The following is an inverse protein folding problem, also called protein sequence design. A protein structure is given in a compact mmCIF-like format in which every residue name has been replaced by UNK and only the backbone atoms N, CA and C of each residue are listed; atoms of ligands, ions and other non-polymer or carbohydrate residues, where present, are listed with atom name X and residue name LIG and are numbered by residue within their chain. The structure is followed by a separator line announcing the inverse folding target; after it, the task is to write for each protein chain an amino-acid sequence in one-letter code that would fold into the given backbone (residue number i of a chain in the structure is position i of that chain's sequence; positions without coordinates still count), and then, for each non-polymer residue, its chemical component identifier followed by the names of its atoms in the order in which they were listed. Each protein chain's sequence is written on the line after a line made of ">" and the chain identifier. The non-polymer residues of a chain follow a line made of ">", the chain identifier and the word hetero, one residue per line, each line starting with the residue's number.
data_IF_271790911119
#
_entry.id   IF_271790911119
#
_cell.length_a   1.000
_cell.length_b   1.000
_cell.length_c   1.000
_cell.angle_alpha   90.00
_cell.angle_beta   90.00
_cell.angle_gamma   90.00
#
_symmetry.space_group_name_H-M   'P 1'
#
loop_
_entity.id
_entity.type
_entity.pdbx_description
1 polymer ?
#
# COMPACT_ATOMS: atom_id res chain seq x y z
N UNK A 1 18.91 3.47 14.36
CA UNK A 1 19.90 2.22 14.33
C UNK A 1 21.14 2.06 14.07
N UNK A 2 21.72 2.58 13.08
CA UNK A 2 22.79 3.41 12.52
C UNK A 2 23.85 3.58 14.02
N UNK A 3 23.38 5.13 14.27
CA UNK A 3 23.67 5.74 15.27
C UNK A 3 23.87 5.22 16.95
N UNK A 4 23.27 4.03 16.65
CA UNK A 4 22.86 3.45 18.20
C UNK A 4 24.39 2.30 17.86
N UNK A 5 24.43 1.46 17.38
CA UNK A 5 25.30 0.74 16.74
C UNK A 5 26.88 1.44 16.73
N UNK A 6 27.19 2.36 15.73
CA UNK A 6 28.16 3.43 15.96
C UNK A 6 28.58 4.08 17.15
N UNK A 7 27.62 4.08 18.33
CA UNK A 7 27.91 4.52 19.51
C UNK A 7 28.68 3.00 20.23
N UNK A 8 28.11 2.11 20.00
CA UNK A 8 28.97 0.59 20.37
C UNK A 8 30.30 0.42 19.36
N UNK A 9 30.85 1.12 18.90
CA UNK A 9 31.89 1.04 17.61
C UNK A 9 31.62 -0.48 16.72
N UNK A 10 30.16 -0.40 16.58
CA UNK A 10 30.16 -1.33 15.36
C UNK A 10 29.76 -1.01 14.31
N UNK A 11 30.79 -0.32 13.45
CA UNK A 11 30.88 -0.14 11.94
C UNK A 11 30.60 -1.29 10.82
N UNK A 12 30.76 -2.18 10.61
CA UNK A 12 30.93 -3.69 9.86
C UNK A 12 30.62 -4.19 10.40
N UNK A 13 30.40 -5.19 9.59
CA UNK A 13 29.63 -6.68 9.56
C UNK A 13 30.33 -8.09 10.35
N UNK A 14 31.42 -7.39 10.43
CA UNK A 14 32.60 -8.33 11.23
C UNK A 14 32.68 -7.95 12.20
N UNK A 15 32.64 -6.13 13.19
CA UNK A 15 31.86 -5.91 14.68
C UNK A 15 30.56 -6.27 14.67
N UNK A 16 30.33 -6.72 14.20
CA UNK A 16 28.26 -6.84 14.51
C UNK A 16 28.55 -8.80 14.83
N UNK A 17 28.95 -9.47 14.01
CA UNK A 17 29.35 -10.92 14.14
C UNK A 17 29.95 -11.24 15.27
N UNK A 18 30.70 -10.16 16.13
CA UNK A 18 31.80 -10.63 17.18
C UNK A 18 30.98 -9.84 18.08
N UNK A 19 30.16 -8.99 18.09
CA UNK A 19 29.81 -8.44 19.15
C UNK A 19 28.86 -9.63 20.50
N UNK A 20 28.83 -9.32 21.71
CA UNK A 20 28.41 -10.10 22.61
C UNK A 20 26.46 -10.17 22.06
N UNK A 21 26.01 -11.24 21.60
CA UNK A 21 24.35 -11.71 21.42
C UNK A 21 23.51 -11.32 22.36
N UNK A 22 23.62 -11.28 23.41
CA UNK A 22 22.86 -11.21 24.90
C UNK A 22 22.65 -9.28 24.64
N UNK A 23 23.70 -9.05 24.73
CA UNK A 23 24.09 -7.64 24.88
C UNK A 23 23.72 -6.83 23.17
N UNK A 24 23.24 -7.54 22.29
CA UNK A 24 22.84 -6.90 21.13
C UNK A 24 21.05 -7.43 21.39
N UNK A 25 20.52 -8.43 21.69
CA UNK A 25 18.90 -8.89 22.17
C UNK A 25 18.60 -7.96 23.26
N UNK A 26 18.92 -7.67 24.57
CA UNK A 26 19.16 -6.16 25.52
C UNK A 26 18.94 -5.13 24.89
N UNK A 27 19.77 -4.40 24.39
CA UNK A 27 19.92 -3.65 23.44
C UNK A 27 19.05 -3.25 22.32
N UNK A 28 18.71 -3.86 21.47
CA UNK A 28 18.01 -3.68 20.34
C UNK A 28 16.83 -4.70 20.09
N UNK A 29 16.85 -5.95 19.57
CA UNK A 29 16.32 -6.74 19.32
C UNK A 29 16.64 -8.68 19.36
N UNK A 30 15.69 -9.51 19.15
CA UNK A 30 16.07 -10.70 18.54
C UNK A 30 16.45 -11.19 17.44
N UNK A 31 16.33 -9.97 16.50
CA UNK A 31 16.14 -9.42 15.33
C UNK A 31 17.99 -9.40 14.95
N UNK A 32 18.41 -8.42 15.86
CA UNK A 32 19.86 -8.10 15.24
C UNK A 32 20.93 -9.10 15.89
N UNK A 33 20.48 -10.10 17.42
CA UNK A 33 21.23 -10.80 17.92
C UNK A 33 21.05 -12.61 17.06
N UNK A 34 19.59 -12.81 16.15
CA UNK A 34 19.98 -13.94 15.18
C UNK A 34 20.72 -13.14 13.61
N UNK A 35 21.29 -11.79 13.47
CA UNK A 35 22.18 -11.50 12.35
C UNK A 35 22.77 -11.73 12.73
N UNK A 36 23.18 -11.19 14.11
CA UNK A 36 24.73 -11.41 14.26
C UNK A 36 25.29 -12.88 14.57
N UNK A 37 24.86 -14.03 15.31
CA UNK A 37 24.82 -14.82 14.87
C UNK A 37 24.68 -16.10 13.58
N UNK A 38 24.62 -15.81 12.81
CA UNK A 38 24.06 -15.77 11.55
C UNK A 38 25.15 -15.31 10.65
N UNK A 39 25.79 -13.92 10.50
CA UNK A 39 27.57 -13.01 10.55
C UNK A 39 28.40 -14.28 11.26
N UNK A 40 28.50 -14.97 12.47
CA UNK A 40 29.39 -15.96 12.78
C UNK A 40 29.11 -17.44 12.54
N UNK A 41 28.11 -17.66 11.56
CA UNK A 41 28.57 -18.88 10.41
C UNK A 41 26.95 -20.27 11.72
N UNK A 42 26.42 -19.50 12.65
CA UNK A 42 25.20 -20.15 13.00
C UNK A 42 24.49 -19.47 12.17
N UNK A 43 23.33 -20.48 11.71
CA UNK A 43 22.57 -20.91 10.84
C UNK A 43 20.93 -20.37 11.91
N UNK A 44 20.47 -19.50 12.16
CA UNK A 44 19.15 -18.72 12.96
C UNK A 44 18.05 -18.37 11.92
N UNK A 45 18.01 -18.34 10.89
CA UNK A 45 17.42 -17.67 10.03
C UNK A 45 16.99 -18.87 8.79
N UNK A 46 15.71 -19.75 9.22
CA UNK A 46 15.25 -20.29 7.84
C UNK A 46 15.20 -19.96 6.48
N UNK A 47 15.67 -20.61 5.72
CA UNK A 47 14.77 -20.45 4.07
C UNK A 47 13.90 -20.26 3.98
N UNK A 48 12.84 -19.47 4.77
CA UNK A 48 11.45 -18.85 4.93
C UNK A 48 10.74 -19.80 4.30
N UNK A 49 9.78 -20.13 5.14
CA UNK A 49 8.34 -20.69 4.55
C UNK A 49 7.58 -19.56 4.17
N UNK A 50 6.37 -19.87 2.84
CA UNK A 50 5.47 -19.03 2.75
C UNK A 50 5.40 -17.54 3.55
N UNK A 51 5.75 -16.65 3.61
CA UNK A 51 5.06 -15.68 4.32
C UNK A 51 3.75 -15.43 4.67
N UNK A 52 3.05 -15.32 6.12
CA UNK A 52 2.46 -15.55 6.40
C UNK A 52 1.17 -15.01 5.31
N UNK A 53 -0.09 -14.84 5.09
CA UNK A 53 -0.92 -13.65 4.83
C UNK A 53 -1.23 -12.53 5.90
N UNK A 54 -1.05 -11.33 4.55
CA UNK A 54 -0.68 -10.16 5.35
C UNK A 54 -1.83 -9.97 6.07
N UNK A 55 -1.97 -9.05 7.03
CA UNK A 55 -2.89 -9.07 7.92
C UNK A 55 -3.98 -8.04 7.79
N UNK A 56 -2.88 -7.01 6.84
CA UNK A 56 -3.38 -5.35 6.37
C UNK A 56 -2.79 -5.21 5.38
N UNK A 57 -3.45 -4.73 4.26
CA UNK A 57 -3.34 -4.27 3.06
C UNK A 57 -3.13 -2.50 3.05
N UNK A 58 -2.15 -1.65 2.81
CA UNK A 58 -2.03 -0.95 2.62
C UNK A 58 -1.89 -0.12 1.31
N UNK A 59 -2.63 0.63 0.83
CA UNK A 59 -1.69 1.43 -0.56
C UNK A 59 -2.08 3.20 -0.63
N UNK A 60 -0.92 3.78 0.12
CA UNK A 60 -0.65 5.10 0.32
C UNK A 60 0.44 5.47 -0.90
N UNK A 61 0.11 7.11 -0.90
CA UNK A 61 1.06 7.90 -2.03
C UNK A 61 0.87 9.29 -1.77
N UNK A 62 2.04 9.80 -2.49
CA UNK A 62 1.63 11.19 -1.79
C UNK A 62 1.51 12.03 -3.49
N UNK A 63 1.00 13.15 -3.64
CA UNK A 63 0.18 13.56 -4.49
C UNK A 63 1.28 14.64 -5.04
N UNK A 64 1.77 14.37 -6.52
CA UNK A 64 2.72 15.10 -7.74
C UNK A 64 2.10 16.96 -7.29
N UNK A 65 1.17 17.31 -6.91
CA UNK A 65 0.77 18.87 -6.63
C UNK A 65 -0.32 18.52 -5.49
N UNK A 66 -0.13 19.60 -5.13
CA UNK A 66 -1.21 20.21 -3.79
C UNK A 66 -2.41 19.91 -4.37
N UNK A 67 -3.79 19.21 -3.93
CA UNK A 67 -4.72 19.36 -3.97
C UNK A 67 -5.29 19.84 -2.46
N UNK A 68 -6.32 20.91 -4.15
CA UNK A 68 -7.38 21.69 -2.34
C UNK A 68 -9.17 21.66 -2.77
N UNK A 69 -9.05 20.80 -3.96
CA UNK A 69 -10.57 20.13 -3.93
C UNK A 69 -11.07 18.63 -3.99
N UNK A 70 -11.84 18.70 -3.66
CA UNK A 70 -12.46 17.18 -3.20
C UNK A 70 -12.40 16.14 -4.75
N UNK A 71 -12.78 16.58 -5.82
CA UNK A 71 -12.76 15.29 -6.85
C UNK A 71 -11.24 14.67 -7.01
N UNK A 72 -10.23 15.12 -7.40
CA UNK A 72 -9.02 14.67 -7.58
C UNK A 72 -8.28 14.12 -6.11
N UNK A 73 -8.80 14.10 -4.68
CA UNK A 73 -8.79 13.37 -3.87
C UNK A 73 -9.23 11.77 -4.18
N UNK A 74 -11.10 12.14 -4.37
CA UNK A 74 -12.15 11.18 -4.59
C UNK A 74 -11.64 10.13 -5.63
N UNK A 75 -11.08 10.27 -6.33
CA UNK A 75 -9.90 10.02 -7.80
C UNK A 75 -9.07 9.23 -7.29
N UNK A 76 -8.11 9.59 -6.30
CA UNK A 76 -7.21 9.15 -5.84
C UNK A 76 -7.46 8.09 -5.02
N UNK A 77 -8.41 7.92 -4.07
CA UNK A 77 -8.61 7.45 -3.05
C UNK A 77 -9.36 6.05 -3.90
N UNK A 78 -10.29 6.07 -4.77
CA UNK A 78 -10.75 5.18 -5.42
C UNK A 78 -9.64 4.72 -6.16
N UNK A 79 -8.49 4.87 -7.11
CA UNK A 79 -7.20 4.31 -7.50
C UNK A 79 -6.78 3.61 -6.52
N UNK A 80 -6.46 4.09 -5.31
CA UNK A 80 -5.58 3.45 -4.17
C UNK A 80 -6.95 2.23 -3.81
N UNK A 81 -7.67 2.09 -3.48
CA UNK A 81 -9.05 0.98 -3.29
C UNK A 81 -9.03 0.09 -4.25
N UNK A 82 -8.91 0.38 -5.68
CA UNK A 82 -8.94 -0.29 -6.68
C UNK A 82 -7.26 -1.50 -6.69
N UNK A 83 -6.12 -0.78 -6.40
CA UNK A 83 -4.77 -1.42 -6.41
C UNK A 83 -4.77 -1.99 -4.83
N UNK A 84 -5.34 -1.68 -4.06
CA UNK A 84 -5.62 -2.48 -2.64
C UNK A 84 -6.29 -3.74 -2.72
N UNK A 85 -7.70 -4.03 -3.44
CA UNK A 85 -8.24 -5.13 -3.99
C UNK A 85 -7.97 -6.11 -4.61
N UNK A 86 -7.17 -5.38 -5.70
CA UNK A 86 -6.05 -6.32 -6.30
C UNK A 86 -5.52 -7.00 -6.09
N UNK A 87 -4.49 -6.28 -4.80
CA UNK A 87 -3.36 -7.17 -3.93
C UNK A 87 -4.41 -8.04 -3.03
N UNK A 88 -5.56 -7.59 -2.26
CA UNK A 88 -6.56 -8.48 -1.74
C UNK A 88 -6.88 -10.09 -2.45
N UNK A 89 -7.34 -9.68 -3.60
CA UNK A 89 -7.47 -10.65 -3.87
C UNK A 89 -6.38 -12.04 -5.04
N UNK A 90 -5.46 -11.03 -5.11
CA UNK A 90 -3.87 -12.07 -5.24
C UNK A 90 -3.61 -13.30 -4.15
N UNK A 91 -4.07 -12.32 -2.61
CA UNK A 91 -3.88 -12.98 -1.47
C UNK A 91 -5.42 -13.98 -1.00
N UNK A 92 -6.26 -14.07 -1.98
CA UNK A 92 -7.48 -14.89 -2.00
C UNK A 92 -8.11 -14.21 -0.69
N UNK A 93 -8.13 -13.33 -0.15
CA UNK A 93 -8.59 -12.52 1.01
C UNK A 93 -10.00 -11.86 0.89
N UNK A 94 -10.80 -11.72 1.82
CA UNK A 94 -11.91 -10.56 1.82
C UNK A 94 -11.57 -9.48 2.85
N UNK A 95 -12.18 -8.22 3.32
CA UNK A 95 -11.72 -7.31 3.67
C UNK A 95 -13.08 -6.73 4.00
N UNK A 96 -13.18 -6.75 5.90
CA UNK A 96 -14.51 -6.01 6.71
C UNK A 96 -14.30 -4.90 6.96
N UNK A 97 -13.15 -3.99 7.08
CA UNK A 97 -12.51 -2.75 7.28
C UNK A 97 -11.68 -1.75 6.41
N UNK A 98 -12.32 -0.65 6.21
CA UNK A 98 -11.41 0.11 5.48
C UNK A 98 -11.29 1.32 6.16
N UNK A 99 -9.85 1.49 6.37
CA UNK A 99 -9.62 2.77 6.85
C UNK A 99 -8.89 3.93 5.93
N UNK A 100 -9.46 5.18 5.28
CA UNK A 100 -9.41 6.07 4.77
C UNK A 100 -8.95 7.03 5.48
N UNK A 101 -7.58 7.95 5.15
CA UNK A 101 -6.82 9.05 5.47
C UNK A 101 -6.60 9.97 4.61
N UNK A 102 -6.08 11.04 5.02
CA UNK A 102 -5.94 11.72 4.11
C UNK A 102 -4.98 13.15 4.96
N UNK A 103 -3.96 13.87 4.37
CA UNK A 103 -2.74 14.51 5.28
C UNK A 103 -2.76 15.65 4.33
N UNK A 104 -2.32 16.79 4.78
CA UNK A 104 -1.28 17.69 4.15
C UNK A 104 0.10 17.67 4.44
N UNK A 105 1.13 18.76 4.20
CA UNK A 105 2.25 18.33 4.55
C UNK A 105 2.95 18.64 5.71
N UNK A 106 3.42 17.66 6.27
CA UNK A 106 3.87 18.23 7.74
C UNK A 106 5.29 18.82 7.98
N UNK A 107 6.41 18.99 6.40
CA UNK A 107 7.26 19.85 6.40
C UNK A 107 7.65 21.25 6.02
N UNK A 108 6.65 21.96 5.43
CA UNK A 108 5.95 22.98 5.37
C UNK A 108 5.39 24.38 6.65
N UNK A 109 6.19 25.07 7.35
CA UNK A 109 5.71 25.87 8.19
C UNK A 109 4.84 26.74 8.24
N UNK A 110 4.45 27.20 6.53
CA UNK A 110 3.92 28.16 6.30
C UNK A 110 1.88 27.38 6.30
N UNK A 111 1.90 26.30 5.61
CA UNK A 111 1.00 25.36 5.64
C UNK A 111 0.04 25.03 6.59
N UNK A 112 -1.36 25.13 6.85
CA UNK A 112 -1.78 24.99 7.50
C UNK A 112 -1.66 23.39 7.74
N UNK A 113 -1.57 22.55 8.87
CA UNK A 113 -1.28 21.29 9.43
C UNK A 113 -2.66 20.50 9.26
N UNK A 114 -2.71 19.47 8.88
CA UNK A 114 -4.34 18.77 8.90
C UNK A 114 -4.06 16.75 8.75
N UNK A 115 -4.66 16.55 9.55
CA UNK A 115 -4.17 14.74 8.89
C UNK A 115 -5.90 14.14 9.83
N UNK A 116 -6.24 13.97 8.85
CA UNK A 116 -7.75 12.92 9.35
C UNK A 116 -7.71 11.28 8.80
N UNK A 117 -8.87 10.48 9.41
CA UNK A 117 -8.39 9.72 8.76
C UNK A 117 -10.03 9.19 9.41
N UNK A 118 -10.57 8.07 8.76
CA UNK A 118 -12.09 7.47 8.92
C UNK A 118 -12.01 6.18 8.90
N UNK A 119 -12.33 5.34 9.73
CA UNK A 119 -12.81 4.04 9.31
C UNK A 119 -14.11 3.71 8.75
N UNK A 120 -14.31 3.05 8.15
CA UNK A 120 -15.61 2.55 7.11
C UNK A 120 -15.38 0.74 7.42
N UNK A 121 -16.44 0.46 7.80
CA UNK A 121 -16.80 -1.29 8.14
C UNK A 121 -17.81 -1.33 6.85
N UNK A 122 -18.00 -2.28 6.82
CA UNK A 122 -18.40 -2.74 5.09
C UNK A 122 -19.46 -3.41 5.59
N UNK A 123 -20.80 -3.99 4.90
CA UNK A 123 -21.68 -4.58 5.64
C UNK A 123 -21.41 -5.90 5.69
N UNK A 124 -20.54 -6.56 4.83
CA UNK A 124 -20.00 -7.81 5.07
C UNK A 124 -18.76 -7.83 4.61
N UNK A 125 -17.73 -8.81 4.70
CA UNK A 125 -16.26 -8.91 4.03
C UNK A 125 -16.36 -9.17 2.50
N UNK A 126 -15.99 -8.18 2.05
CA UNK A 126 -15.88 -8.18 0.30
C UNK A 126 -14.95 -7.86 -0.12
N UNK A 127 -14.58 -8.35 -1.25
CA UNK A 127 -13.57 -8.15 -2.10
C UNK A 127 -13.60 -7.27 -3.28
N UNK A 128 -15.04 -6.95 -3.56
CA UNK A 128 -15.68 -6.29 -4.70
C UNK A 128 -15.59 -4.42 -4.68
N UNK A 129 -14.31 -4.27 -5.84
CA UNK A 129 -14.09 -3.55 -6.24
C UNK A 129 -14.91 -1.73 -5.93
N UNK A 130 -16.08 -2.29 -6.47
CA UNK A 130 -17.14 -1.57 -6.51
C UNK A 130 -17.61 -0.89 -5.56
N UNK A 131 -18.12 -2.13 -4.40
CA UNK A 131 -18.66 -1.08 -2.41
C UNK A 131 -17.36 -1.03 -1.82
N UNK A 132 -16.17 -1.36 -2.06
CA UNK A 132 -15.35 -0.89 -1.21
C UNK A 132 -14.82 0.77 -2.22
N UNK A 133 -14.88 0.59 -2.98
CA UNK A 133 -14.84 2.29 -3.59
C UNK A 133 -15.65 3.28 -3.12
N UNK A 134 -16.93 2.95 -3.94
CA UNK A 134 -18.33 3.58 -2.93
C UNK A 134 -18.23 3.90 -1.62
N UNK A 135 -17.87 3.45 -0.84
CA UNK A 135 -17.63 3.19 1.16
C UNK A 135 -16.09 3.76 1.25
N UNK A 136 -15.52 3.83 0.44
CA UNK A 136 -14.16 4.82 0.34
C UNK A 136 -14.49 5.94 -0.18
N UNK A 137 -14.84 6.51 -1.09
CA UNK A 137 -14.79 7.77 -1.94
C UNK A 137 -16.27 8.29 -0.76
N UNK A 138 -16.89 7.79 -0.18
CA UNK A 138 -17.88 8.46 0.39
C UNK A 138 -17.44 8.59 2.25
N UNK A 139 -16.33 8.22 2.17
CA UNK A 139 -15.35 8.31 3.77
C UNK A 139 -14.65 9.66 3.07
N UNK A 140 -14.40 10.09 1.96
CA UNK A 140 -13.34 11.51 1.44
C UNK A 140 -14.65 12.43 1.71
N UNK A 141 -15.78 12.20 1.99
CA UNK A 141 -16.82 13.79 1.61
C UNK A 141 -16.57 13.74 3.39
N UNK A 142 -16.37 13.37 4.43
CA UNK A 142 -16.55 13.45 5.68
C UNK A 142 -15.25 13.79 5.99
N UNK A 143 -14.15 13.53 5.57
CA UNK A 143 -12.58 13.62 5.56
C UNK A 143 -12.52 15.08 5.19
N UNK A 144 -12.50 15.61 4.36
CA UNK A 144 -12.22 16.52 3.30
C UNK A 144 -12.79 18.05 4.14
N UNK A 145 -11.76 18.52 4.30
CA UNK A 145 -12.34 20.19 4.71
C UNK A 145 -11.92 21.19 3.84
N UNK A 146 -11.95 22.06 2.92
CA UNK A 146 -11.84 23.32 2.46
C UNK A 146 -10.74 24.38 3.25
N UNK A 147 -10.08 24.48 2.37
CA UNK A 147 -8.73 25.38 2.95
C UNK A 147 -7.52 24.66 3.10
N UNK A 148 -7.63 23.37 2.86
CA UNK A 148 -6.05 22.58 3.50
C UNK A 148 -5.52 22.35 2.12
N UNK A 149 -4.10 22.13 1.74
CA UNK A 149 -3.77 21.94 0.62
C UNK A 149 -2.94 20.15 1.19
N UNK A 150 -4.06 19.77 0.81
CA UNK A 150 -3.74 18.07 0.54
C UNK A 150 -2.23 17.47 -0.42
N UNK A 151 -1.81 16.94 0.51
CA UNK A 151 -0.38 16.01 0.01
C UNK A 151 -0.35 14.58 -0.06
N UNK A 152 -1.34 13.59 0.57
CA UNK A 152 -1.32 13.00 0.81
C UNK A 152 -2.46 11.63 0.87
N UNK A 153 -3.13 10.46 -0.26
CA UNK A 153 -4.03 9.91 0.57
C UNK A 153 -3.58 8.37 0.98
N UNK A 154 -3.98 8.02 1.42
CA UNK A 154 -4.31 6.32 2.14
C UNK A 154 -5.13 5.55 1.79
N UNK A 155 -5.36 4.30 1.82
CA UNK A 155 -6.47 3.20 1.64
C UNK A 155 -5.49 2.10 2.33
N UNK A 156 -6.42 1.65 3.48
CA UNK A 156 -5.44 0.61 4.68
C UNK A 156 -7.19 -0.46 4.42
N UNK A 157 -7.00 -0.98 4.11
CA UNK A 157 -7.95 -2.63 4.63
C UNK A 157 -7.58 -3.25 5.39
N UNK A 158 -8.35 -3.30 6.27
CA UNK A 158 -8.30 -3.94 7.64
C UNK A 158 -9.40 -5.18 7.86
N UNK A 159 -8.86 -6.25 9.19
CA UNK A 159 -10.14 -7.08 9.26
C UNK A 159 -9.90 -7.95 7.85
N UNK A 160 -8.30 -8.25 7.87
CA UNK A 160 -8.44 -9.42 6.37
C UNK A 160 -8.77 -10.63 6.58
N UNK A 161 -10.07 -11.16 6.33
CA UNK A 161 -10.42 -13.03 6.26
C UNK A 161 -9.99 -13.56 5.40
N UNK A 162 -9.83 -15.06 5.57
CA UNK A 162 -9.98 -15.97 4.28
C UNK A 162 -11.61 -16.21 4.09
N UNK A 163 -11.95 -16.42 2.75
CA UNK A 163 -13.27 -17.66 2.99
C UNK A 163 -13.32 -18.70 3.76
N UNK A 164 -14.62 -18.67 4.41
CA UNK A 164 -14.77 -19.78 5.58
C UNK A 164 -13.94 -20.03 6.62
N UNK A 165 -13.56 -18.74 7.04
CA UNK A 165 -12.54 -18.33 8.09
C UNK A 165 -13.59 -17.45 9.26
N UNK A 166 -14.74 -17.24 8.87
CA UNK A 166 -15.73 -15.96 9.21
C UNK A 166 -17.16 -17.03 9.33
N UNK A 167 -17.96 -16.80 10.39
CA UNK A 167 -19.26 -17.18 10.06
C UNK A 167 -20.10 -16.54 9.45
N UNK A 168 -20.82 -16.63 8.05
CA UNK A 168 -21.95 -15.74 8.23
C UNK A 168 -23.14 -15.37 9.08
N UNK A 169 -24.20 -14.72 9.22
CA UNK A 169 -25.19 -14.45 9.84
C UNK A 169 -26.16 -14.95 8.71
N UNK A 170 -26.87 -16.05 8.87
CA UNK A 170 -28.08 -16.72 8.21
C UNK A 170 -28.89 -15.49 7.56
N UNK A 171 -29.30 -14.12 8.27
CA UNK A 171 -29.99 -12.96 7.75
C UNK A 171 -28.79 -11.91 7.71
N UNK A 172 -27.45 -11.64 7.46
CA UNK A 172 -27.32 -11.09 7.37
C UNK A 172 -26.92 -10.70 5.56
N UNK A 173 -26.35 -9.63 4.92
CA UNK A 173 -26.53 -9.36 3.49
C UNK A 173 -24.67 -10.04 3.33
N UNK A 174 -24.88 -11.04 2.52
CA UNK A 174 -23.44 -11.36 1.67
C UNK A 174 -23.11 -10.83 1.06
N UNK A 175 -21.90 -11.39 -0.06
CA UNK A 175 -21.69 -10.92 -0.87
C UNK A 175 -22.31 -11.67 -2.15
N UNK A 176 -22.87 -11.28 -2.97
CA UNK A 176 -23.01 -12.16 -4.04
C UNK A 176 -22.49 -12.57 -4.78
N UNK A 177 -22.88 -14.27 -5.38
CA UNK A 177 -22.00 -15.03 -6.03
C UNK A 177 -21.65 -14.34 -7.13
N UNK A 178 -22.70 -13.40 -8.00
CA UNK A 178 -22.02 -12.96 -9.10
C UNK A 178 -21.45 -11.58 -9.03
N UNK A 179 -20.87 -11.15 -7.96
CA UNK A 179 -19.67 -10.17 -7.49
C UNK A 179 -18.29 -11.02 -7.94
N UNK A 180 -18.48 -12.37 -7.35
CA UNK A 180 -17.01 -13.27 -7.25
C UNK A 180 -17.01 -12.99 -8.70
N UNK A 181 -17.78 -13.45 -9.68
CA UNK A 181 -17.57 -13.57 -11.15
C UNK A 181 -17.19 -12.83 -11.60
N UNK A 182 -17.89 -11.34 -11.55
CA UNK A 182 -17.48 -10.39 -11.91
C UNK A 182 -15.58 -10.03 -11.94
N UNK A 183 -15.84 -9.74 -10.16
CA UNK A 183 -14.09 -9.49 -10.01
C UNK A 183 -13.08 -10.48 -10.42
N UNK A 184 -13.15 -11.98 -10.60
CA UNK A 184 -12.45 -12.78 -11.42
C UNK A 184 -11.98 -12.35 -12.94
N UNK A 185 -13.25 -11.90 -13.47
CA UNK A 185 -13.18 -11.71 -15.05
C UNK A 185 -12.73 -10.45 -15.08
N UNK A 186 -12.92 -9.20 -14.36
CA UNK A 186 -11.73 -7.70 -14.34
C UNK A 186 -10.65 -8.25 -13.64
N UNK A 187 -9.74 -9.23 -13.12
CA UNK A 187 -8.42 -9.29 -12.69
C UNK A 187 -8.30 -10.47 -14.12
N UNK A 188 -8.66 -11.30 -14.75
CA UNK A 188 -8.67 -11.89 -15.75
C UNK A 188 -8.11 -11.16 -16.93
N UNK A 189 -8.98 -10.18 -17.18
CA UNK A 189 -8.58 -8.91 -18.36
C UNK A 189 -7.46 -8.14 -17.80
N UNK A 190 -7.78 -7.47 -16.75
CA UNK A 190 -6.45 -6.36 -16.37
C UNK A 190 -4.92 -7.64 -16.09
N UNK A 191 -4.79 -9.04 -15.91
CA UNK A 191 -3.70 -9.57 -15.99
C UNK A 191 -3.16 -9.79 -17.72
N UNK A 192 -4.76 -10.13 -18.34
CA UNK A 192 -4.17 -10.47 -20.19
C UNK A 192 -4.26 -9.25 -20.75
N UNK A 193 -4.37 -7.96 -20.60
CA UNK A 193 -4.50 -7.00 -21.19
C UNK A 193 -3.78 -5.69 -20.92
N UNK A 194 -3.33 -6.13 -19.66
CA UNK A 194 -2.18 -5.11 -18.57
C UNK A 194 -3.03 -4.07 -17.76
N UNK A 195 -2.46 -3.65 -16.50
CA UNK A 195 -2.85 -3.37 -15.81
C UNK A 195 -3.86 -1.94 -15.61
N UNK A 196 -5.11 -1.67 -15.47
CA UNK A 196 -5.79 -0.27 -15.74
C UNK A 196 -6.56 -0.86 -16.76
N UNK A 197 -6.46 -1.52 -17.51
CA UNK A 197 -7.52 -1.91 -18.72
C UNK A 197 -8.95 -1.85 -18.43
N UNK A 198 -9.51 -2.57 -17.22
CA UNK A 198 -10.59 -2.68 -16.46
C UNK A 198 -10.36 -1.71 -15.69
N UNK A 199 -11.26 -0.93 -14.90
CA UNK A 199 -11.19 0.32 -14.19
C UNK A 199 -12.48 0.58 -13.37
N UNK A 200 -12.98 0.79 -12.30
CA UNK A 200 -14.16 1.39 -11.69
C UNK A 200 -14.18 3.01 -12.85
N UNK A 201 -15.30 3.78 -12.86
CA UNK A 201 -15.79 4.73 -13.46
C UNK A 201 -15.06 5.87 -13.07
N UNK A 202 -14.96 5.77 -11.73
CA UNK A 202 -14.30 6.85 -10.53
C UNK A 202 -12.48 6.75 -10.66
N UNK A 203 -11.97 6.12 -11.13
CA UNK A 203 -10.86 5.79 -11.63
C UNK A 203 -9.80 6.28 -13.22
N UNK A 204 -8.99 7.75 -12.56
CA UNK A 204 -8.66 8.53 -14.07
C UNK A 204 -8.50 7.59 -14.84
N UNK A 205 -7.95 7.50 -16.12
CA UNK A 205 -6.90 7.08 -16.78
C UNK A 205 -5.45 7.75 -16.47
N UNK A 206 -5.41 9.04 -16.75
CA UNK A 206 -4.67 10.10 -16.35
C UNK A 206 -4.76 11.15 -15.37
N UNK A 207 -4.67 11.05 -14.07
CA UNK A 207 -4.89 11.85 -13.53
C UNK A 207 -3.65 12.93 -13.01
N UNK A 208 -4.40 13.89 -13.06
CA UNK A 208 -3.39 15.28 -13.10
C UNK A 208 -2.62 15.22 -11.65
N UNK A 209 -3.12 14.12 -10.54
CA UNK A 209 -2.53 14.28 -9.07
C UNK A 209 -1.71 13.00 -8.78
N UNK A 210 -1.19 12.46 -10.03
CA UNK A 210 -0.55 11.35 -10.24
C UNK A 210 1.29 12.17 -9.72
N UNK A 211 1.85 11.11 -9.05
CA UNK A 211 3.02 10.74 -8.67
C UNK A 211 4.36 11.88 -9.49
N UNK A 212 4.71 12.58 -9.30
CA UNK A 212 6.38 13.18 -9.63
C UNK A 212 7.03 11.97 -10.06
N UNK A 213 7.81 11.88 -11.48
CA UNK A 213 8.42 11.20 -12.08
C UNK A 213 9.62 11.44 -13.16
N UNK A 214 9.72 13.01 -12.87
CA UNK A 214 10.50 13.94 -13.74
C UNK A 214 12.11 12.97 -13.38
N UNK A 215 12.30 13.36 -12.38
CA UNK A 215 14.38 12.41 -12.23
C UNK A 215 14.18 10.63 -12.34
N UNK A 216 13.01 10.18 -13.04
CA UNK A 216 13.39 9.09 -13.67
C UNK A 216 14.53 8.37 -14.11
N UNK A 217 15.27 7.83 -14.26
CA UNK A 217 16.25 7.32 -15.07
C UNK A 217 15.47 6.60 -16.72
N UNK A 218 16.05 6.82 -17.58
CA UNK A 218 15.52 6.67 -18.66
C UNK A 218 15.24 4.66 -18.76
N UNK A 219 14.01 4.42 -19.43
CA UNK A 219 13.70 3.04 -18.96
C UNK A 219 14.30 2.14 -20.32
N UNK A 220 15.61 2.06 -20.58
CA UNK A 220 16.23 1.40 -21.95
C UNK A 220 15.72 0.51 -22.34
N UNK A 221 15.53 -0.62 -21.17
CA UNK A 221 15.74 -1.81 -21.74
C UNK A 221 13.76 -2.42 -22.14
N UNK A 222 12.95 -1.20 -21.90
CA UNK A 222 11.19 -1.39 -21.89
C UNK A 222 10.16 -0.79 -22.65
N UNK A 223 11.49 0.49 -22.69
CA UNK A 223 10.77 1.27 -23.82
C UNK A 223 11.37 2.08 -25.02
N UNK A 224 11.29 1.39 -26.20
CA UNK A 224 11.62 1.96 -27.39
C UNK A 224 11.66 3.24 -27.39
N UNK A 225 10.78 4.24 -27.30
CA UNK A 225 10.90 5.60 -27.39
C UNK A 225 11.95 6.18 -26.26
N UNK A 226 12.98 5.48 -25.51
CA UNK A 226 13.61 6.39 -24.65
C UNK A 226 15.09 5.57 -24.90
N UNK A 227 15.63 4.73 -26.09
CA UNK A 227 16.53 4.49 -26.54
C UNK A 227 16.86 5.67 -27.19
N UNK A 228 18.79 5.64 -26.85
CA UNK A 228 19.59 6.63 -27.58
C UNK A 228 19.41 6.71 -29.33
N UNK A 229 18.77 7.78 -29.60
CA UNK A 229 18.73 8.31 -31.01
C UNK A 229 20.02 8.27 -31.41
N UNK A 230 20.90 8.12 -32.37
CA UNK A 230 22.04 8.26 -32.96
C UNK A 230 20.88 8.96 -34.31
N UNK A 231 21.44 9.99 -34.68
CA UNK A 231 21.22 10.78 -36.04
C UNK A 231 22.29 10.88 -36.91
N UNK A 232 21.91 10.17 -38.00
CA UNK A 232 23.31 10.26 -39.12
C UNK A 232 23.19 11.63 -39.87
N UNK A 233 24.17 11.78 -40.17
CA UNK A 233 25.11 12.74 -41.40
C UNK A 233 23.84 12.83 -42.70
#
# INVERSE_FOLDING_TARGET
>A
MNAHLQAMNIRTAMDLATADPRTLRDRFSVVIEKTALELAGTSCLELGEAAPPKQEICCSRMFGKRLTTIQPIKEAVATYTQRAAEKLRSQNSLCKKIRVSIRTGMFNPEEAKYVNGALVELPYPTNDVRLMTTAATEAVNRLFRPGFKYSKAEVLLLDLRQPGEFTDDMFAASQPASSEKVMGVLDEINTRWGRGTLRAGSVPSNPEWAMRRELMSQSYTTRLDQLWEVKSL
#
